data_IF_654751023237
#
_entry.id   IF_654751023237
#
_cell.length_a   1.000
_cell.length_b   1.000
_cell.length_c   1.000
_cell.angle_alpha   90.00
_cell.angle_beta   90.00
_cell.angle_gamma   90.00
#
_symmetry.space_group_name_H-M   'P 1'
#
loop_
_entity.id
_entity.type
_entity.pdbx_description
1 polymer ?
#
# COMPACT_ATOMS: atom_id res chain seq x y z
N UNK A 1 -4.34 -18.32 -11.56
CA UNK A 1 -4.81 -17.02 -11.64
C UNK A 1 -4.96 -15.92 -11.50
N UNK A 2 -4.34 -15.82 -9.75
CA UNK A 2 -4.03 -15.03 -9.20
C UNK A 2 -2.46 -13.83 -9.57
N UNK A 3 -1.62 -14.63 -9.43
CA UNK A 3 -0.47 -14.91 -10.17
C UNK A 3 -0.22 -13.60 -11.40
N UNK A 4 -0.77 -14.42 -12.24
CA UNK A 4 -0.83 -13.74 -13.60
C UNK A 4 -1.68 -12.61 -13.76
N UNK A 5 -2.91 -12.78 -12.84
CA UNK A 5 -3.66 -10.89 -13.50
C UNK A 5 -2.81 -10.15 -12.38
N UNK A 6 -2.42 -10.59 -11.24
CA UNK A 6 -1.44 -9.18 -10.57
C UNK A 6 -0.36 -8.87 -11.49
N UNK A 7 0.36 -9.66 -11.61
CA UNK A 7 1.42 -9.47 -12.54
C UNK A 7 1.45 -8.12 -13.82
N UNK A 8 0.45 -9.10 -14.67
CA UNK A 8 0.13 -8.05 -15.82
C UNK A 8 -0.45 -6.68 -15.15
N UNK A 9 -1.72 -6.34 -14.07
CA UNK A 9 -2.27 -5.65 -14.00
C UNK A 9 -1.16 -4.18 -13.81
N UNK A 10 0.01 -5.11 -12.46
CA UNK A 10 0.82 -4.18 -11.96
C UNK A 10 2.12 -3.70 -13.42
N UNK A 11 2.44 -4.63 -14.41
CA UNK A 11 3.31 -4.45 -15.22
C UNK A 11 2.74 -3.24 -15.82
N UNK A 12 1.43 -3.03 -16.17
CA UNK A 12 0.52 -2.36 -16.88
C UNK A 12 0.18 -0.83 -16.31
N UNK A 13 0.14 -1.09 -15.18
CA UNK A 13 0.26 0.41 -14.38
C UNK A 13 1.30 0.93 -14.12
N UNK A 14 2.52 0.28 -14.20
CA UNK A 14 4.11 0.84 -14.31
C UNK A 14 4.13 2.09 -15.45
N UNK A 15 4.28 1.10 -16.40
CA UNK A 15 4.18 1.60 -17.90
C UNK A 15 3.41 3.05 -17.52
N UNK A 16 2.27 2.92 -17.75
CA UNK A 16 1.43 3.96 -17.59
C UNK A 16 1.20 5.14 -16.43
N UNK A 17 1.71 5.22 -15.19
CA UNK A 17 1.50 5.80 -14.55
C UNK A 17 2.03 7.00 -14.60
N UNK A 18 3.03 7.73 -15.34
CA UNK A 18 3.65 8.60 -15.38
C UNK A 18 2.40 9.39 -16.42
N UNK A 19 1.83 8.83 -17.33
CA UNK A 19 0.92 9.71 -18.20
C UNK A 19 -0.16 10.09 -17.29
N UNK A 20 -0.62 9.79 -16.38
CA UNK A 20 -1.62 10.08 -15.32
C UNK A 20 -0.79 11.44 -14.61
N UNK A 21 0.42 11.42 -14.50
CA UNK A 21 1.21 12.45 -13.70
C UNK A 21 0.43 13.17 -12.53
N UNK A 22 0.21 14.24 -12.14
CA UNK A 22 0.02 15.06 -11.23
C UNK A 22 -1.09 14.35 -10.64
N UNK A 23 -1.85 13.72 -11.48
CA UNK A 23 -3.82 12.97 -11.06
C UNK A 23 -3.27 12.19 -10.10
N UNK A 24 -2.01 11.28 -9.83
CA UNK A 24 -1.55 10.26 -9.37
C UNK A 24 -0.69 10.33 -8.03
N UNK A 25 -1.10 10.04 -6.91
CA UNK A 25 -0.55 10.22 -5.64
C UNK A 25 -0.46 8.36 -4.91
N UNK A 26 0.47 8.05 -4.77
CA UNK A 26 0.86 6.71 -4.07
C UNK A 26 1.29 6.98 -2.54
N UNK A 27 0.75 5.94 -1.91
CA UNK A 27 1.11 5.97 -0.49
C UNK A 27 1.73 4.36 -0.08
N UNK A 28 1.95 4.28 0.82
CA UNK A 28 1.87 2.78 1.61
C UNK A 28 1.21 3.07 3.30
N UNK A 29 0.82 1.17 3.09
CA UNK A 29 0.19 0.81 4.15
C UNK A 29 1.18 1.58 5.67
N UNK A 30 2.61 1.57 5.54
CA UNK A 30 3.49 1.70 6.66
C UNK A 30 3.28 3.38 6.92
N UNK A 31 3.49 4.00 5.83
CA UNK A 31 3.38 5.71 6.14
C UNK A 31 1.75 5.73 6.55
N UNK A 32 0.64 5.19 5.93
CA UNK A 32 -0.37 5.47 6.77
C UNK A 32 -0.66 5.00 7.77
N UNK A 33 -0.24 3.92 8.63
CA UNK A 33 -0.65 3.37 9.76
C UNK A 33 0.60 4.13 10.33
N UNK A 34 1.54 5.04 10.37
CA UNK A 34 2.12 5.61 11.32
C UNK A 34 1.77 7.37 11.31
N UNK A 35 0.91 7.54 10.45
CA UNK A 35 0.36 9.06 10.36
C UNK A 35 -0.77 8.96 9.49
N UNK A 36 -1.77 8.62 10.09
CA UNK A 36 -3.24 8.58 9.32
C UNK A 36 -3.45 10.11 8.74
N UNK A 37 -3.75 10.95 9.45
CA UNK A 37 -4.22 12.22 9.47
C UNK A 37 -3.61 13.20 8.41
N UNK A 38 -2.03 13.18 8.69
CA UNK A 38 -1.35 13.28 8.16
C UNK A 38 -1.15 12.72 6.48
N UNK A 39 -1.05 11.51 6.47
CA UNK A 39 -1.26 11.24 5.21
C UNK A 39 -2.13 11.50 4.44
N UNK A 40 -3.51 11.35 4.78
CA UNK A 40 -4.44 11.61 4.14
C UNK A 40 -4.84 13.01 4.03
N UNK A 41 -4.42 13.92 5.01
CA UNK A 41 -4.28 15.45 4.91
C UNK A 41 -3.37 15.64 3.50
N UNK A 42 -2.04 15.19 3.14
CA UNK A 42 -1.19 15.27 2.24
C UNK A 42 -1.90 15.18 0.68
N UNK A 43 -3.04 14.21 0.49
CA UNK A 43 -4.06 13.84 -0.26
C UNK A 43 -4.90 14.98 -1.09
N UNK A 44 -5.34 15.23 0.43
CA UNK A 44 -6.08 16.50 0.22
C UNK A 44 -5.44 17.88 -0.46
N UNK A 45 -4.20 18.08 0.88
CA UNK A 45 -3.78 19.41 -0.11
C UNK A 45 -3.23 19.17 -1.56
N UNK A 46 -2.47 17.79 -2.01
CA UNK A 46 -2.37 17.54 -3.37
C UNK A 46 -3.51 17.75 -4.68
N UNK A 47 -4.68 17.36 -3.94
CA UNK A 47 -5.80 17.43 -4.90
C UNK A 47 -6.47 18.37 -5.12
N UNK A 48 -6.04 19.85 -3.80
CA UNK A 48 -6.73 20.83 -3.74
C UNK A 48 -8.47 20.65 -3.25
N UNK A 49 -8.58 19.55 -2.59
CA UNK A 49 -10.07 19.29 -2.11
C UNK A 49 -10.12 20.28 -0.56
N UNK A 50 -11.35 20.83 -0.51
CA UNK A 50 -11.64 22.25 0.44
C UNK A 50 -11.84 21.71 1.64
N UNK A 51 -12.60 20.23 1.86
CA UNK A 51 -13.24 19.38 2.93
C UNK A 51 -12.17 18.70 3.71
N UNK A 52 -10.88 19.42 3.69
CA UNK A 52 -9.76 18.81 4.90
C UNK A 52 -9.67 18.41 6.11
N UNK A 53 -10.18 19.59 6.60
CA UNK A 53 -10.92 19.75 8.43
C UNK A 53 -11.91 19.06 9.07
N UNK A 54 -12.81 18.64 7.98
CA UNK A 54 -13.97 17.63 8.38
C UNK A 54 -13.09 16.16 7.96
N UNK A 55 -12.55 16.15 7.01
CA UNK A 55 -11.64 15.02 6.43
C UNK A 55 -11.27 14.39 7.42
N UNK A 56 -10.32 15.02 8.08
CA UNK A 56 -9.31 15.01 9.38
C UNK A 56 -9.91 14.71 10.34
N UNK A 57 -10.74 15.17 10.38
CA UNK A 57 -11.97 15.09 12.32
C UNK A 57 -12.38 13.40 12.25
N UNK A 58 -12.78 13.15 10.82
CA UNK A 58 -13.41 11.80 10.59
C UNK A 58 -12.27 11.04 10.66
N UNK A 59 -11.11 10.95 10.18
CA UNK A 59 -9.90 10.00 10.34
C UNK A 59 -9.14 10.11 11.37
N UNK A 60 -9.49 11.10 12.42
CA UNK A 60 -9.12 11.08 13.51
C UNK A 60 -9.51 10.25 14.62
N UNK A 61 -10.81 10.52 14.28
CA UNK A 61 -11.94 9.66 15.20
C UNK A 61 -11.59 8.21 14.52
N UNK A 62 -11.63 7.77 13.18
CA UNK A 62 -11.55 6.00 13.12
C UNK A 62 -10.59 5.48 13.53
N UNK A 63 -9.03 6.35 13.46
CA UNK A 63 -8.05 6.10 13.97
C UNK A 63 -7.64 5.89 15.41
N UNK A 64 -8.47 7.06 16.07
CA UNK A 64 -8.59 6.30 17.28
C UNK A 64 -9.44 5.17 17.90
N UNK A 65 -10.36 4.88 17.28
CA UNK A 65 -11.04 3.33 17.06
C UNK A 65 -10.14 1.95 17.00
N UNK A 66 -9.08 2.23 15.84
CA UNK A 66 -8.43 1.20 15.40
C UNK A 66 -7.10 0.54 15.89
N UNK A 67 -6.91 1.79 16.88
CA UNK A 67 -5.58 1.38 17.54
C UNK A 67 -4.71 0.00 17.96
N UNK A 68 -5.70 -0.76 18.03
CA UNK A 68 -5.40 -2.40 18.62
C UNK A 68 -5.56 -3.27 17.52
N UNK A 69 -5.19 -3.16 16.09
CA UNK A 69 -5.63 -3.80 15.07
C UNK A 69 -4.33 -4.33 15.03
N UNK A 70 -4.63 -6.20 15.36
CA UNK A 70 -3.31 -6.90 15.36
C UNK A 70 -3.17 -7.42 13.96
N UNK A 71 -1.84 -7.07 13.71
CA UNK A 71 -1.25 -7.55 12.05
C UNK A 71 -1.52 -8.76 12.17
N UNK A 72 -2.14 -9.36 10.87
CA UNK A 72 -2.28 -11.09 10.93
C UNK A 72 -0.89 -11.89 10.75
N UNK A 73 -1.03 -12.99 10.84
CA UNK A 73 0.87 -13.64 10.29
C UNK A 73 -0.13 -14.41 9.69
N UNK A 74 0.69 -14.04 8.93
CA UNK A 74 0.52 -15.59 7.41
C UNK A 74 1.84 -16.09 7.45
N UNK A 75 1.46 -17.64 7.00
CA UNK A 75 2.04 -18.99 6.85
C UNK A 75 2.04 -19.17 5.44
N UNK A 76 3.65 -18.92 4.61
CA UNK A 76 3.68 -19.16 3.41
C UNK A 76 4.83 -20.69 3.42
N UNK A 77 4.70 -21.02 2.20
CA UNK A 77 5.52 -22.31 2.15
C UNK A 77 6.75 -21.37 1.49
N UNK A 78 7.71 -22.42 1.55
CA UNK A 78 9.10 -21.67 0.77
C UNK A 78 8.75 -21.49 -1.02
N UNK A 79 8.38 -22.62 -0.84
CA UNK A 79 7.96 -22.78 -2.79
C UNK A 79 7.00 -21.53 -2.99
N UNK A 80 6.32 -20.91 -1.84
CA UNK A 80 4.99 -19.82 -2.73
C UNK A 80 5.64 -18.62 -2.25
N UNK A 81 7.03 -18.35 -1.10
CA UNK A 81 7.90 -17.30 -1.78
C UNK A 81 8.49 -16.73 -2.80
N UNK A 82 8.84 -18.27 -2.93
CA UNK A 82 10.34 -18.15 -4.27
C UNK A 82 9.28 -17.83 -5.39
N UNK A 83 7.99 -17.87 -5.89
CA UNK A 83 7.13 -18.14 -6.45
C UNK A 83 6.39 -16.32 -6.33
N UNK A 84 6.40 -16.04 -5.48
CA UNK A 84 5.91 -14.56 -5.24
C UNK A 84 7.07 -13.66 -5.72
N UNK A 85 8.92 -13.69 -5.11
CA UNK A 85 9.49 -13.24 -5.54
C UNK A 85 9.83 -13.41 -7.10
N UNK A 86 9.77 -14.43 -8.11
CA UNK A 86 9.88 -15.03 -9.35
C UNK A 86 8.61 -14.18 -10.07
N UNK A 87 7.44 -13.70 -9.53
CA UNK A 87 6.00 -13.63 -10.67
C UNK A 87 6.53 -11.70 -10.02
N UNK A 88 6.49 -11.54 -9.25
CA UNK A 88 5.68 -10.23 -8.41
C UNK A 88 7.28 -9.37 -7.57
N UNK A 89 8.15 -10.15 -7.92
CA UNK A 89 9.46 -9.47 -7.43
C UNK A 89 10.38 -8.38 -7.83
N UNK A 90 9.52 -7.83 -9.17
CA UNK A 90 9.64 -6.73 -9.89
C UNK A 90 8.88 -5.30 -9.29
N UNK A 91 7.79 -5.56 -8.99
CA UNK A 91 7.02 -4.60 -8.11
C UNK A 91 7.34 -4.16 -6.38
N UNK A 92 7.90 -5.51 -6.04
CA UNK A 92 8.53 -4.91 -4.94
C UNK A 92 10.15 -4.49 -4.98
N UNK A 93 10.61 -4.47 -5.58
CA UNK A 93 11.94 -3.75 -6.10
C UNK A 93 11.06 -2.22 -6.38
N UNK A 94 10.22 -1.94 -7.28
CA UNK A 94 10.13 -0.88 -7.23
C UNK A 94 9.84 -0.22 -5.99
N UNK A 95 8.93 -0.71 -5.10
CA UNK A 95 8.34 0.60 -3.89
C UNK A 95 9.82 -0.08 -3.32
N UNK A 96 10.76 -0.55 -3.05
CA UNK A 96 11.81 -1.11 -2.59
C UNK A 96 11.09 -1.61 -1.11
N UNK A 97 10.58 -3.00 -1.47
CA UNK A 97 9.63 -3.99 -0.38
C UNK A 97 10.56 -4.64 -0.23
N UNK A 98 11.06 -4.99 1.09
CA UNK A 98 11.03 -6.62 1.76
C UNK A 98 10.27 -7.34 2.26
N UNK A 99 10.78 -8.07 2.32
CA UNK A 99 9.89 -9.57 3.08
C UNK A 99 9.75 -9.37 4.64
N UNK A 100 8.55 -9.17 4.39
CA UNK A 100 7.86 -8.39 6.15
C UNK A 100 8.13 -9.68 6.91
N UNK A 101 8.49 -9.15 8.62
CA UNK A 101 8.47 -10.27 9.78
C UNK A 101 7.61 -10.33 9.96
N UNK A 102 5.71 -10.46 9.31
CA UNK A 102 4.67 -11.33 9.93
C UNK A 102 4.94 -11.63 8.67
N UNK A 103 5.00 -12.49 8.08
CA UNK A 103 5.31 -13.88 7.04
C UNK A 103 6.25 -14.95 7.77
N UNK A 104 5.88 -15.54 8.76
CA UNK A 104 6.16 -16.79 8.76
C UNK A 104 6.70 -17.93 7.63
N UNK A 105 7.60 -17.93 7.25
CA UNK A 105 8.45 -19.47 6.12
C UNK A 105 8.30 -21.00 6.76
N UNK A 106 7.42 -21.78 6.12
CA UNK A 106 7.30 -22.84 6.69
C UNK A 106 7.75 -23.82 5.03
#
# INVERSE_FOLDING_TARGET
MVFYKYRRIMESYLAQREIVGERLLETSYEKFVSDPVGEIGRFYDHFGFTSKDEASTAISCYAQRDRNYRRNKYRLSRAQVDRIHDEWGFALKEWNYSQPGSIEVN
#
